data_IF_187215655444
#
_entry.id   IF_187215655444
#
_cell.length_a   1.000
_cell.length_b   1.000
_cell.length_c   1.000
_cell.angle_alpha   90.00
_cell.angle_beta   90.00
_cell.angle_gamma   90.00
#
_symmetry.space_group_name_H-M   'P 1'
#
loop_
_entity.id
_entity.type
_entity.pdbx_description
1 polymer ?
#
# COMPACT_ATOMS: atom_id res chain seq x y z
N UNK A 1 -29.93 -1.93 -10.05
CA UNK A 1 -28.26 -1.72 -9.85
C UNK A 1 -28.14 -0.19 -9.95
N UNK A 2 -28.72 0.45 -11.49
CA UNK A 2 -28.56 1.65 -11.86
C UNK A 2 -28.72 2.34 -11.17
N UNK A 3 -29.78 3.15 -10.38
CA UNK A 3 -30.25 3.52 -9.06
C UNK A 3 -28.93 3.78 -8.08
N UNK A 4 -28.66 2.72 -7.63
CA UNK A 4 -27.74 2.21 -7.11
C UNK A 4 -26.27 3.05 -6.88
N UNK A 5 -25.69 2.69 -8.32
CA UNK A 5 -24.62 3.19 -8.58
C UNK A 5 -24.51 4.62 -8.40
N UNK A 6 -25.81 5.68 -9.21
CA UNK A 6 -25.58 7.15 -9.49
C UNK A 6 -26.12 7.64 -7.99
N UNK A 7 -26.80 6.89 -6.89
CA UNK A 7 -26.37 7.52 -5.62
C UNK A 7 -24.69 7.23 -4.79
N UNK A 8 -24.06 6.40 -5.33
CA UNK A 8 -22.52 6.36 -4.38
C UNK A 8 -21.56 7.59 -5.68
N UNK A 9 -21.87 7.23 -7.12
CA UNK A 9 -21.15 8.46 -7.72
C UNK A 9 -21.77 10.05 -6.75
N UNK A 10 -22.75 10.25 -6.54
CA UNK A 10 -23.36 11.55 -5.95
C UNK A 10 -22.43 11.57 -4.83
N UNK A 11 -22.06 10.71 -3.79
CA UNK A 11 -21.95 10.41 -2.33
C UNK A 11 -20.47 10.75 -2.34
N UNK A 12 -19.86 10.22 -3.15
CA UNK A 12 -18.43 10.22 -3.08
C UNK A 12 -18.55 11.90 -3.78
N UNK A 13 -19.04 11.95 -4.77
CA UNK A 13 -18.89 13.72 -5.57
C UNK A 13 -18.87 14.84 -4.53
N UNK A 14 -19.83 14.22 -2.95
CA UNK A 14 -20.20 15.56 -2.13
C UNK A 14 -19.05 15.47 -1.67
N UNK A 15 -18.03 14.65 -1.20
CA UNK A 15 -16.52 14.79 -0.41
C UNK A 15 -15.96 15.58 -1.03
N UNK A 16 -15.86 16.15 -2.05
CA UNK A 16 -14.69 16.53 -2.85
C UNK A 16 -14.03 18.25 -1.52
N UNK A 17 -15.01 19.33 -0.68
CA UNK A 17 -14.33 20.25 -0.21
C UNK A 17 -13.67 19.50 1.13
N UNK A 18 -14.36 18.45 1.90
CA UNK A 18 -13.36 17.89 2.99
C UNK A 18 -12.93 17.04 2.19
N UNK A 19 -12.74 16.37 1.16
CA UNK A 19 -11.16 15.63 0.60
C UNK A 19 -10.26 16.80 0.69
N UNK A 20 -10.35 17.77 -0.15
CA UNK A 20 -9.67 18.86 -0.31
C UNK A 20 -8.87 19.83 0.69
N UNK A 21 -9.82 20.03 1.92
CA UNK A 21 -9.70 20.50 3.27
C UNK A 21 -8.47 19.41 3.96
N UNK A 22 -8.20 18.33 3.73
CA UNK A 22 -7.40 17.49 4.58
C UNK A 22 -6.46 16.95 3.64
N UNK A 23 -6.34 17.49 2.13
CA UNK A 23 -5.38 17.47 1.35
C UNK A 23 -4.21 16.92 1.72
N UNK A 24 -3.22 16.18 1.91
CA UNK A 24 -1.87 16.65 2.46
C UNK A 24 -0.71 16.60 1.19
N UNK A 25 -1.01 15.42 0.37
CA UNK A 25 -0.47 16.10 -1.02
C UNK A 25 -0.97 16.40 -2.39
N UNK A 26 -0.42 17.40 -2.68
CA UNK A 26 -1.09 18.15 -4.04
C UNK A 26 -0.95 17.06 -5.10
N UNK A 27 0.01 16.32 -5.37
CA UNK A 27 0.25 15.08 -5.97
C UNK A 27 -1.26 14.17 -6.54
N UNK A 28 -1.90 14.61 -5.22
CA UNK A 28 -3.49 13.54 -5.12
C UNK A 28 -4.35 14.28 -5.49
N UNK A 29 -5.06 14.43 -6.47
CA UNK A 29 -6.42 15.10 -7.16
C UNK A 29 -7.50 14.14 -6.62
N UNK A 30 -8.63 14.94 -6.23
CA UNK A 30 -10.19 14.31 -5.95
C UNK A 30 -10.50 14.01 -6.89
N UNK A 31 -10.62 14.51 -7.99
CA UNK A 31 -11.29 14.11 -9.51
C UNK A 31 -10.95 12.62 -9.83
N UNK A 32 -9.35 12.33 -9.61
CA UNK A 32 -8.84 11.27 -10.30
C UNK A 32 -9.36 9.99 -8.86
N UNK A 33 -9.02 10.54 -8.03
CA UNK A 33 -9.17 9.40 -6.34
C UNK A 33 -10.77 8.88 -6.50
N UNK A 34 -11.77 9.54 -6.89
CA UNK A 34 -13.09 9.86 -7.15
C UNK A 34 -13.64 8.83 -7.76
N UNK A 35 -12.95 8.63 -8.97
CA UNK A 35 -13.09 7.86 -10.27
C UNK A 35 -12.45 6.68 -10.23
N UNK A 36 -11.46 6.21 -9.74
CA UNK A 36 -10.68 4.93 -9.08
C UNK A 36 -11.51 4.59 -7.70
N UNK A 37 -12.17 5.27 -6.69
CA UNK A 37 -13.16 4.74 -5.54
C UNK A 37 -14.29 4.34 -6.22
N UNK A 38 -15.01 5.24 -7.32
CA UNK A 38 -15.86 4.67 -7.86
C UNK A 38 -16.04 3.14 -8.55
N UNK A 39 -15.19 2.87 -9.94
CA UNK A 39 -14.66 2.32 -10.51
C UNK A 39 -14.48 0.70 -9.44
N UNK A 40 -13.59 1.03 -8.69
CA UNK A 40 -13.67 0.21 -7.87
C UNK A 40 -14.36 -0.71 -6.74
N UNK A 41 -15.94 0.00 -5.87
CA UNK A 41 -16.81 -0.09 -5.49
C UNK A 41 -17.79 -0.69 -6.56
N UNK A 42 -17.89 -0.25 -7.63
CA UNK A 42 -19.06 -0.67 -8.57
C UNK A 42 -18.85 -2.03 -9.20
N UNK A 43 -17.28 -2.01 -9.80
CA UNK A 43 -16.79 -3.28 -10.23
C UNK A 43 -17.17 -4.58 -9.61
N UNK A 44 -17.42 -3.95 -8.53
CA UNK A 44 -17.37 -5.48 -7.20
C UNK A 44 -19.05 -5.25 -6.20
N UNK A 45 -20.33 -6.20 -6.48
CA UNK A 45 -21.03 -6.11 -6.12
C UNK A 45 -21.22 -6.62 -4.64
N UNK A 46 -20.47 -6.73 -3.53
CA UNK A 46 -20.06 -7.14 -2.49
C UNK A 46 -19.57 -5.62 -1.61
N UNK A 47 -18.75 -5.10 -2.55
CA UNK A 47 -18.23 -3.57 -2.03
C UNK A 47 -19.08 -2.77 -2.28
N UNK A 48 -19.82 -2.74 -3.36
CA UNK A 48 -21.57 -1.99 -3.83
C UNK A 48 -22.29 -2.20 -2.14
N UNK A 49 -22.71 -3.20 -1.75
CA UNK A 49 -23.49 -3.75 -1.05
C UNK A 49 -23.14 -3.40 0.16
N UNK A 50 -21.59 -3.11 1.03
CA UNK A 50 -21.43 -2.37 2.15
C UNK A 50 -21.05 -1.15 1.98
N UNK A 51 -21.02 -0.77 0.76
CA UNK A 51 -20.98 0.96 0.49
C UNK A 51 -22.37 1.65 0.74
N UNK A 52 -23.04 1.24 0.50
CA UNK A 52 -24.75 1.32 0.28
C UNK A 52 -25.10 1.20 2.18
N UNK A 53 -24.67 0.08 2.76
CA UNK A 53 -25.29 -0.14 4.42
C UNK A 53 -24.25 0.47 4.89
N UNK A 54 -23.54 0.89 4.69
CA UNK A 54 -22.40 1.99 5.67
C UNK A 54 -21.68 3.56 5.04
N UNK A 55 -22.51 4.23 4.56
CA UNK A 55 -22.03 5.41 4.14
C UNK A 55 -21.00 6.16 4.65
N UNK A 56 -21.15 6.31 5.96
CA UNK A 56 -20.41 6.84 6.77
C UNK A 56 -18.59 5.67 6.46
N UNK A 57 -18.69 4.54 6.33
CA UNK A 57 -17.88 3.73 6.64
C UNK A 57 -17.12 4.20 4.80
N UNK A 58 -17.57 4.61 3.76
CA UNK A 58 -17.47 5.44 2.22
C UNK A 58 -16.74 6.05 2.80
N UNK A 59 -17.40 7.21 3.13
CA UNK A 59 -16.79 8.90 3.38
C UNK A 59 -15.49 8.80 4.09
N UNK A 60 -15.50 8.08 5.07
CA UNK A 60 -14.38 7.93 5.98
C UNK A 60 -13.04 7.43 5.04
N UNK A 61 -13.48 5.98 4.37
CA UNK A 61 -12.25 5.58 3.91
C UNK A 61 -11.53 6.38 2.47
N UNK A 62 -12.66 7.22 1.45
CA UNK A 62 -12.23 7.82 0.95
C UNK A 62 -11.57 9.11 1.42
N UNK A 63 -12.20 9.78 2.44
CA UNK A 63 -11.13 11.24 2.90
C UNK A 63 -10.44 10.97 3.22
N UNK A 64 -10.07 9.52 3.81
CA UNK A 64 -8.69 9.08 4.47
C UNK A 64 -7.57 9.20 3.17
N UNK A 65 -7.51 8.96 1.89
CA UNK A 65 -6.88 9.19 1.06
C UNK A 65 -6.09 10.14 0.89
N UNK A 66 -7.05 11.25 0.78
CA UNK A 66 -6.38 12.47 1.00
C UNK A 66 -5.75 12.98 2.20
N UNK A 67 -6.00 12.23 3.40
CA UNK A 67 -5.66 12.61 4.66
C UNK A 67 -4.46 12.02 5.11
N UNK A 68 -4.07 10.69 4.70
CA UNK A 68 -2.71 10.12 3.91
C UNK A 68 -1.75 10.68 3.51
N UNK A 69 -2.39 10.57 2.30
CA UNK A 69 -1.93 11.12 0.83
C UNK A 69 -1.07 9.67 0.09
N UNK A 70 -2.19 9.50 -0.26
CA UNK A 70 -2.03 7.82 -1.13
C UNK A 70 -3.00 8.00 -2.16
N UNK A 71 -2.81 7.18 -2.67
CA UNK A 71 -3.34 6.90 -3.95
C UNK A 71 -4.51 5.44 -4.56
N UNK A 72 -5.82 5.33 -4.75
CA UNK A 72 -6.55 4.32 -5.08
C UNK A 72 -5.68 3.83 -6.55
N UNK A 73 -5.08 4.45 -7.23
CA UNK A 73 -4.35 4.06 -8.68
C UNK A 73 -4.18 2.99 -8.64
N UNK A 74 -4.88 1.98 -9.00
CA UNK A 74 -4.50 0.62 -9.38
C UNK A 74 -2.97 0.45 -9.54
N UNK A 75 -2.45 1.13 -10.69
CA UNK A 75 -1.13 1.10 -11.19
C UNK A 75 -0.31 1.32 -9.98
N UNK A 76 -0.25 2.51 -9.54
CA UNK A 76 0.42 2.74 -8.24
C UNK A 76 0.10 1.66 -7.03
N UNK A 77 -0.76 0.66 -6.68
CA UNK A 77 -0.76 -0.09 -6.63
C UNK A 77 -0.99 0.35 -4.65
N UNK A 78 -0.49 1.78 -3.80
CA UNK A 78 -0.41 2.07 -2.94
C UNK A 78 -1.53 1.58 -1.82
N UNK A 79 -2.94 1.76 -2.18
CA UNK A 79 -4.30 1.67 -1.52
C UNK A 79 -5.47 0.61 -1.78
N UNK A 80 -5.95 -0.01 -1.31
CA UNK A 80 -7.28 -0.59 -1.98
C UNK A 80 -8.06 -0.28 -0.96
N UNK A 81 -9.26 -0.29 -1.43
CA UNK A 81 -11.20 -0.57 -0.87
C UNK A 81 -11.10 -2.24 -0.58
N UNK A 82 -11.17 -2.60 0.89
CA UNK A 82 -11.42 -4.40 0.73
C UNK A 82 -12.52 -3.95 1.90
N UNK A 83 -13.53 -4.81 2.33
CA UNK A 83 -14.08 -5.41 3.15
C UNK A 83 -13.88 -5.96 4.20
N UNK A 84 -13.93 -5.53 5.18
CA UNK A 84 -13.23 -6.01 6.95
C UNK A 84 -14.57 -5.60 7.69
N UNK A 85 -14.95 -6.61 8.33
CA UNK A 85 -15.70 -6.73 9.56
C UNK A 85 -17.40 -6.64 9.34
N UNK A 86 -17.36 -6.54 7.80
CA UNK A 86 -18.58 -6.03 7.23
C UNK A 86 -19.25 -4.63 6.71
N UNK A 87 -17.60 -3.30 6.79
CA UNK A 87 -17.81 -2.45 6.29
C UNK A 87 -16.47 -2.43 5.08
N UNK A 88 -16.87 -1.17 4.36
CA UNK A 88 -15.17 -0.80 3.50
C UNK A 88 -14.44 -0.08 4.36
N UNK A 89 -13.49 -0.25 4.33
CA UNK A 89 -11.93 0.13 4.89
C UNK A 89 -10.68 0.37 3.10
N UNK A 90 -10.06 1.43 3.88
CA UNK A 90 -9.29 2.10 3.26
C UNK A 90 -7.78 1.20 3.56
N UNK A 91 -7.20 0.09 2.70
CA UNK A 91 -6.08 -0.30 3.35
C UNK A 91 -4.72 -0.37 2.52
N UNK A 92 -3.69 0.58 3.39
CA UNK A 92 -2.57 0.42 3.27
C UNK A 92 -1.63 -0.46 2.42
N UNK A 93 -1.20 -0.66 1.30
CA UNK A 93 -0.05 -1.50 0.89
C UNK A 93 1.12 -1.25 1.31
N UNK A 94 1.75 -2.74 1.18
CA UNK A 94 3.42 -2.37 1.44
C UNK A 94 3.80 -1.51 0.52
N UNK A 95 3.20 -1.56 -0.97
CA UNK A 95 4.12 -0.41 -1.63
C UNK A 95 3.64 0.93 -1.42
N UNK A 96 2.54 1.21 -0.39
CA UNK A 96 1.57 2.46 -0.07
C UNK A 96 2.67 2.68 0.73
N UNK A 97 2.74 1.94 2.31
CA UNK A 97 4.01 2.07 3.56
C UNK A 97 5.54 2.54 2.42
N UNK A 98 5.56 2.11 1.53
CA UNK A 98 7.48 2.42 1.14
C UNK A 98 7.53 3.13 0.73
N UNK A 99 6.40 4.20 -0.67
CA UNK A 99 6.34 5.17 -0.78
C UNK A 99 6.14 6.69 0.35
N UNK A 100 5.68 5.90 1.28
CA UNK A 100 5.51 7.39 2.21
C UNK A 100 6.65 7.03 3.13
N UNK A 101 7.19 6.05 3.29
CA UNK A 101 8.90 6.15 3.84
C UNK A 101 9.48 6.71 3.24
N UNK A 102 9.98 6.39 1.94
CA UNK A 102 10.91 7.17 0.88
C UNK A 102 10.16 8.99 1.06
N UNK A 103 8.62 9.22 0.99
CA UNK A 103 8.87 10.64 0.95
C UNK A 103 9.12 11.49 1.69
N UNK A 104 8.43 10.64 3.24
CA UNK A 104 9.23 11.38 4.57
C UNK A 104 10.78 11.62 4.72
N UNK A 105 10.98 10.87 3.93
CA UNK A 105 12.98 11.21 3.36
C UNK A 105 13.86 9.61 4.69
N UNK A 106 12.71 9.51 5.34
CA UNK A 106 13.50 8.59 6.35
C UNK A 106 14.35 7.34 6.14
N UNK A 107 13.45 7.14 4.58
CA UNK A 107 14.63 5.78 4.10
C UNK A 107 14.94 6.37 2.67
N UNK A 108 16.18 5.69 2.25
CA UNK A 108 16.72 6.37 1.02
C UNK A 108 16.05 4.93 -0.22
N UNK A 109 16.05 3.50 0.46
CA UNK A 109 15.66 2.43 -0.32
C UNK A 109 15.69 1.34 0.59
N UNK A 110 14.18 0.47 -0.04
CA UNK A 110 14.02 -0.96 0.69
C UNK A 110 14.66 -1.73 -0.55
N UNK A 111 15.30 -2.85 -0.02
CA UNK A 111 15.07 -4.62 -0.83
C UNK A 111 14.94 -5.72 -0.09
N UNK A 112 13.84 -6.60 -0.19
CA UNK A 112 13.77 -7.86 -0.33
C UNK A 112 13.90 -9.16 -0.91
N UNK A 113 14.72 -9.62 -0.39
CA UNK A 113 15.35 -10.99 -0.94
C UNK A 113 14.95 -12.14 -0.47
N UNK A 114 14.91 -13.39 -0.98
CA UNK A 114 14.92 -14.70 -1.00
C UNK A 114 16.13 -15.10 -0.54
N UNK A 115 16.43 -16.32 0.36
CA UNK A 115 17.42 -16.74 1.07
C UNK A 115 16.89 -18.15 0.88
N UNK A 116 18.23 -19.31 -0.01
CA UNK A 116 18.19 -20.14 -0.16
C UNK A 116 19.18 -21.26 0.33
N UNK A 117 19.14 -22.31 0.47
CA UNK A 117 20.09 -23.38 1.05
C UNK A 117 21.63 -23.07 0.75
N UNK A 118 21.88 -22.93 -0.57
CA UNK A 118 23.41 -23.05 -1.00
C UNK A 118 23.64 -21.50 -1.05
N UNK A 119 22.75 -20.47 -0.74
CA UNK A 119 23.49 -19.14 -0.62
C UNK A 119 24.52 -18.70 0.83
N UNK A 120 24.99 -17.95 0.70
CA UNK A 120 25.88 -17.17 1.61
C UNK A 120 25.04 -16.45 2.19
N UNK A 121 24.46 -16.41 3.55
CA UNK A 121 23.86 -15.27 4.25
C UNK A 121 23.92 -15.04 5.29
N UNK A 122 25.03 -14.23 6.20
CA UNK A 122 25.19 -13.38 7.29
C UNK A 122 24.71 -12.16 7.93
N UNK A 123 24.30 -11.76 9.04
CA UNK A 123 24.31 -10.76 9.73
C UNK A 123 25.53 -10.46 10.53
N UNK A 124 25.24 -8.90 9.65
CA UNK A 124 27.20 -8.57 9.85
C UNK A 124 26.83 -7.08 11.27
N UNK A 125 25.55 -7.50 12.45
CA UNK A 125 25.45 -6.79 13.02
C UNK A 125 23.73 -5.76 12.76
N UNK A 126 23.59 -4.91 13.86
CA UNK A 126 22.57 -3.84 13.81
C UNK A 126 22.26 -3.03 12.46
N UNK A 127 23.60 -2.44 12.55
CA UNK A 127 23.97 -1.20 11.59
C UNK A 127 24.59 -1.52 10.91
N UNK A 128 24.90 -2.45 10.07
CA UNK A 128 25.76 -3.27 9.13
C UNK A 128 24.37 -3.51 8.02
N UNK A 129 25.00 -3.63 6.59
CA UNK A 129 23.98 -4.33 5.78
C UNK A 129 24.65 -5.74 6.07
N UNK A 130 23.57 -6.53 5.45
CA UNK A 130 23.75 -8.21 5.65
C UNK A 130 24.36 -8.95 4.26
N UNK A 131 25.56 -9.61 4.63
CA UNK A 131 26.02 -10.11 3.55
C UNK A 131 25.28 -11.40 2.92
N UNK A 132 24.87 -11.41 1.76
CA UNK A 132 24.11 -12.17 0.76
C UNK A 132 24.85 -12.36 -0.52
N UNK A 133 25.21 -13.40 -0.66
CA UNK A 133 26.48 -13.83 -1.46
C UNK A 133 25.77 -15.26 -2.34
N UNK A 134 25.49 -14.82 -3.92
CA UNK A 134 24.99 -15.94 -4.67
C UNK A 134 25.08 -15.78 -6.34
N UNK A 135 24.76 -16.55 -6.90
CA UNK A 135 24.79 -16.51 -8.29
C UNK A 135 23.27 -16.52 -8.50
N UNK A 136 23.13 -15.36 -9.20
CA UNK A 136 21.47 -14.50 -9.28
C UNK A 136 21.08 -15.55 -10.87
N UNK A 137 22.06 -15.86 -11.29
CA UNK A 137 21.35 -17.12 -12.51
C UNK A 137 21.37 -18.46 -12.47
N UNK A 138 22.19 -19.13 -10.93
CA UNK A 138 21.89 -20.39 -10.83
C UNK A 138 20.88 -21.19 -10.73
N UNK A 139 20.52 -22.08 -11.28
CA UNK A 139 19.70 -22.92 -11.62
C UNK A 139 19.32 -23.56 -10.19
N UNK A 140 20.36 -23.96 -9.74
CA UNK A 140 20.86 -24.81 -8.39
C UNK A 140 20.84 -24.10 -7.16
N UNK A 141 20.51 -23.41 -6.89
CA UNK A 141 20.13 -22.41 -5.37
C UNK A 141 20.10 -23.55 -4.39
N UNK A 142 19.30 -24.61 -3.99
CA UNK A 142 18.69 -25.40 -3.13
C UNK A 142 17.16 -24.78 -2.97
N UNK A 143 17.11 -25.38 -1.99
CA UNK A 143 15.41 -24.97 -1.10
C UNK A 143 15.13 -23.57 -0.31
N UNK A 144 14.02 -22.62 -0.71
CA UNK A 144 14.26 -21.72 -0.14
C UNK A 144 13.99 -22.04 1.51
N UNK A 145 14.61 -21.19 2.14
CA UNK A 145 15.54 -21.39 3.21
C UNK A 145 14.92 -20.31 4.84
N UNK A 146 14.85 -18.89 4.17
CA UNK A 146 13.81 -18.04 4.73
C UNK A 146 13.88 -16.24 4.18
N UNK A 147 13.30 -15.36 4.36
CA UNK A 147 13.67 -14.19 3.26
C UNK A 147 14.03 -13.61 4.56
N UNK A 148 14.25 -11.96 3.93
CA UNK A 148 14.97 -10.95 4.06
C UNK A 148 14.69 -9.78 4.00
N UNK A 149 14.64 -8.68 4.68
CA UNK A 149 14.07 -7.15 4.34
C UNK A 149 15.22 -6.07 4.67
N UNK A 150 16.26 -5.06 3.85
CA UNK A 150 16.76 -4.49 3.72
C UNK A 150 16.33 -2.91 3.81
N UNK A 151 16.85 -2.09 4.78
CA UNK A 151 16.17 -0.27 4.72
C UNK A 151 18.11 0.11 4.64
N UNK A 152 17.85 1.26 3.62
CA UNK A 152 18.94 1.99 4.16
C UNK A 152 18.42 3.01 4.66
N UNK A 153 18.58 3.74 6.09
CA UNK A 153 17.86 5.16 6.38
C UNK A 153 18.77 6.40 5.62
N UNK A 154 18.20 7.67 5.94
CA UNK A 154 18.59 8.63 5.89
C UNK A 154 20.02 9.36 6.17
N UNK A 155 20.51 8.38 7.65
CA UNK A 155 21.61 8.57 8.29
C UNK A 155 22.91 7.40 7.72
N UNK A 156 22.68 7.11 7.40
CA UNK A 156 23.16 5.75 6.51
C UNK A 156 23.13 4.89 7.19
N UNK A 157 22.67 4.31 8.21
CA UNK A 157 22.49 2.97 8.94
C UNK A 157 21.45 2.07 8.27
N UNK A 158 22.01 0.77 8.20
CA UNK A 158 20.69 -0.53 7.66
C UNK A 158 19.98 -0.71 9.02
N UNK A 159 18.64 -1.23 8.69
CA UNK A 159 17.34 -1.54 9.62
C UNK A 159 17.85 -3.35 8.53
N UNK A 160 17.76 -4.29 9.14
CA UNK A 160 17.87 -5.55 8.14
C UNK A 160 16.99 -6.61 9.43
N UNK A 161 15.68 -7.08 8.78
CA UNK A 161 15.09 -8.03 9.66
C UNK A 161 14.77 -9.28 8.40
N UNK A 162 15.11 -10.66 9.30
CA UNK A 162 15.07 -11.68 8.67
C UNK A 162 13.52 -12.66 9.35
N UNK A 163 12.95 -13.51 8.33
CA UNK A 163 11.84 -14.22 8.72
C UNK A 163 12.05 -15.75 8.27
N UNK A 164 11.69 -16.38 8.75
CA UNK A 164 11.13 -18.05 8.24
C UNK A 164 10.12 -17.87 7.68
N UNK A 165 10.13 -19.16 6.89
CA UNK A 165 8.80 -18.99 5.57
C UNK A 165 8.05 -19.77 6.72
#
# INVERSE_FOLDING_TARGET
MTHAIATIDEEIFSLKNQFESVCTDKAISFEKEAEFAIQIITSNEYLLKLANANRQALRDAVTNVAAIGISLNPARKQAYLVPRKGKICLDISYFGMLDMALNSGSIKWVQSNVVYEQDQFVLNGFDKPPLHQYNPFSKERGALVGVFVVAKTADGEYLTHTMSI
#
